data_IF_812137752285
#
_entry.id   IF_812137752285
#
_cell.length_a   1.000
_cell.length_b   1.000
_cell.length_c   1.000
_cell.angle_alpha   90.00
_cell.angle_beta   90.00
_cell.angle_gamma   90.00
#
_symmetry.space_group_name_H-M   'P 1'
#
loop_
_entity.id
_entity.type
_entity.pdbx_description
1 polymer ?
#
# COMPACT_ATOMS: atom_id res chain seq x y z
N UNK A 1 -8.17 -3.35 22.33
CA UNK A 1 -8.00 -2.08 22.70
C UNK A 1 -6.57 -1.81 22.00
N UNK A 2 -6.72 -1.13 20.87
CA UNK A 2 -5.31 -0.29 20.02
C UNK A 2 -5.60 0.92 20.35
N UNK A 3 -6.24 1.86 21.31
CA UNK A 3 -6.34 3.22 21.40
C UNK A 3 -5.23 4.03 20.68
N UNK A 4 -6.01 4.58 20.27
CA UNK A 4 -4.98 5.43 18.83
C UNK A 4 -4.08 5.11 18.17
N UNK A 5 -4.09 5.62 16.82
CA UNK A 5 -2.96 4.69 15.97
C UNK A 5 -2.13 5.01 16.15
N UNK A 6 -1.06 5.37 17.38
CA UNK A 6 0.29 5.60 17.52
C UNK A 6 0.60 4.56 17.84
N UNK A 7 0.42 3.52 18.02
CA UNK A 7 0.73 2.26 18.50
C UNK A 7 2.60 2.06 17.88
N UNK A 8 2.30 1.96 16.53
CA UNK A 8 3.20 1.24 15.39
C UNK A 8 4.67 2.40 15.63
N UNK A 9 4.12 3.66 16.49
CA UNK A 9 5.53 4.29 15.93
C UNK A 9 6.41 4.44 17.38
N UNK A 10 5.92 4.05 18.49
CA UNK A 10 6.39 3.93 19.99
C UNK A 10 7.35 2.48 19.73
N UNK A 11 7.14 1.61 19.36
CA UNK A 11 8.25 0.42 18.98
C UNK A 11 9.40 1.21 18.22
N UNK A 12 9.21 1.57 16.53
CA UNK A 12 9.98 2.14 15.89
C UNK A 12 11.11 3.24 16.24
N UNK A 13 10.74 4.22 17.25
CA UNK A 13 11.57 4.97 17.85
C UNK A 13 12.49 4.49 19.03
N UNK A 14 11.65 3.37 19.77
CA UNK A 14 12.52 3.18 20.80
C UNK A 14 13.99 2.60 20.07
N UNK A 15 13.73 1.48 18.92
CA UNK A 15 14.56 0.67 18.59
C UNK A 15 15.52 1.62 17.74
N UNK A 16 15.07 2.77 16.85
CA UNK A 16 15.65 3.49 16.14
C UNK A 16 16.39 4.37 16.70
N UNK A 17 16.48 4.77 18.38
CA UNK A 17 17.09 5.70 19.21
C UNK A 17 18.00 5.04 20.00
N UNK A 18 18.32 3.92 19.51
CA UNK A 18 19.11 2.26 20.28
C UNK A 18 20.34 2.72 19.23
N UNK A 19 19.35 2.36 18.02
CA UNK A 19 20.46 2.36 16.84
C UNK A 19 21.52 3.76 16.53
N UNK A 20 20.96 4.77 16.54
CA UNK A 20 20.94 6.35 16.67
C UNK A 20 22.11 6.49 16.38
N UNK A 21 23.04 6.10 17.72
CA UNK A 21 24.69 6.54 18.01
C UNK A 21 25.37 5.41 17.14
N UNK A 22 25.22 4.12 16.65
CA UNK A 22 25.85 3.47 15.77
C UNK A 22 25.86 4.21 14.11
N UNK A 23 24.50 4.37 13.80
CA UNK A 23 24.46 4.88 12.39
C UNK A 23 25.04 6.12 12.35
N UNK A 24 25.35 7.20 13.47
CA UNK A 24 25.79 8.25 13.25
C UNK A 24 27.62 8.29 12.64
N UNK A 25 28.14 6.87 14.18
CA UNK A 25 29.40 6.41 13.92
C UNK A 25 29.47 6.03 12.34
N UNK A 26 28.65 5.21 11.57
CA UNK A 26 28.63 4.81 10.46
C UNK A 26 28.94 5.93 9.70
N UNK A 27 28.00 7.04 9.84
CA UNK A 27 28.21 7.59 8.84
C UNK A 27 28.89 8.68 7.77
N UNK A 28 30.20 8.59 8.38
CA UNK A 28 31.68 9.28 7.43
C UNK A 28 31.80 8.39 6.43
N UNK A 29 31.71 6.76 7.23
CA UNK A 29 32.24 5.62 6.60
C UNK A 29 31.35 5.15 5.32
N UNK A 30 30.00 5.14 5.64
CA UNK A 30 29.20 5.30 4.46
C UNK A 30 29.23 6.73 3.41
N UNK A 31 29.02 7.65 3.91
CA UNK A 31 29.48 8.95 2.70
C UNK A 31 30.42 8.28 2.16
N UNK A 32 31.94 8.14 2.73
CA UNK A 32 33.09 7.48 1.44
C UNK A 32 32.50 6.41 0.44
N UNK A 33 31.81 5.57 1.09
CA UNK A 33 31.56 4.41 0.61
C UNK A 33 31.26 4.74 -1.13
N UNK A 34 29.76 5.47 -0.37
CA UNK A 34 28.72 5.95 -1.76
C UNK A 34 29.25 6.91 -2.53
N UNK A 35 30.13 7.52 -2.19
CA UNK A 35 30.50 8.95 -3.07
C UNK A 35 31.55 8.32 -3.65
N UNK A 36 32.30 7.26 -3.66
CA UNK A 36 33.37 6.21 -4.63
C UNK A 36 32.15 5.34 -5.33
N UNK A 37 31.12 5.41 -5.50
CA UNK A 37 30.55 4.37 -6.15
C UNK A 37 29.15 5.30 -6.77
N UNK A 38 28.63 6.28 -6.58
CA UNK A 38 28.04 6.91 -7.35
C UNK A 38 28.31 7.45 -8.35
N UNK A 39 27.79 7.96 -9.51
CA UNK A 39 27.68 8.38 -10.91
C UNK A 39 28.08 10.06 -10.48
N UNK A 40 26.96 10.40 -10.01
CA UNK A 40 27.21 11.76 -9.10
C UNK A 40 27.54 11.46 -7.57
N UNK A 41 28.18 11.74 -7.15
CA UNK A 41 28.66 11.77 -6.04
C UNK A 41 27.96 13.34 -5.13
N UNK A 42 27.88 14.41 -5.92
CA UNK A 42 27.06 15.58 -5.27
C UNK A 42 25.72 15.47 -5.26
N UNK A 43 25.15 14.31 -4.86
CA UNK A 43 23.87 14.01 -4.68
C UNK A 43 23.23 15.41 -4.24
N UNK A 44 21.18 14.80 -4.18
CA UNK A 44 20.36 15.71 -3.61
C UNK A 44 20.87 16.25 -2.12
N UNK A 45 21.66 15.15 -1.38
CA UNK A 45 21.86 15.16 0.07
C UNK A 45 22.63 16.37 -0.01
N UNK A 46 23.93 16.05 -0.67
CA UNK A 46 25.81 17.04 -0.76
C UNK A 46 24.79 18.00 -0.68
N UNK A 47 23.70 18.67 -2.29
CA UNK A 47 23.06 19.84 -2.44
C UNK A 47 22.67 20.63 -0.87
N UNK A 48 21.82 19.84 -0.38
CA UNK A 48 21.20 20.18 0.89
C UNK A 48 22.29 20.97 1.94
N UNK A 49 23.59 19.80 2.19
CA UNK A 49 24.64 20.36 2.88
C UNK A 49 24.74 21.63 2.97
N UNK A 50 25.36 21.72 1.51
CA UNK A 50 26.02 22.77 0.79
C UNK A 50 25.35 23.95 1.47
N UNK A 51 23.98 24.11 1.66
CA UNK A 51 23.30 24.79 1.77
C UNK A 51 22.74 25.43 3.51
N UNK A 52 23.40 24.13 4.24
CA UNK A 52 23.35 24.08 6.04
C UNK A 52 24.39 24.40 6.20
N UNK A 53 25.92 24.39 5.63
CA UNK A 53 27.21 24.76 5.80
C UNK A 53 27.28 26.51 5.07
N UNK A 54 25.88 26.84 5.05
CA UNK A 54 25.98 28.34 3.74
C UNK A 54 27.38 28.50 3.10
N UNK A 55 26.99 27.65 2.14
CA UNK A 55 28.27 27.77 0.78
C UNK A 55 27.44 28.07 -0.20
N UNK A 56 25.85 27.49 -0.54
CA UNK A 56 24.89 27.75 -1.43
C UNK A 56 23.49 28.09 -0.91
N UNK A 57 22.71 29.21 -0.99
CA UNK A 57 21.41 29.35 -1.19
C UNK A 57 20.46 28.04 -1.26
N UNK A 58 19.76 28.44 -0.73
CA UNK A 58 18.67 27.33 -0.34
C UNK A 58 17.69 27.82 -1.73
N UNK A 59 17.13 26.60 -2.54
CA UNK A 59 16.83 26.83 -4.16
C UNK A 59 15.45 25.88 -3.93
N UNK A 60 14.01 25.93 -3.84
CA UNK A 60 12.88 25.45 -3.51
C UNK A 60 12.71 24.65 -4.70
N UNK A 61 13.18 25.09 -6.25
CA UNK A 61 12.72 24.12 -7.41
C UNK A 61 14.04 23.03 -7.01
N UNK A 62 15.08 22.79 -6.45
CA UNK A 62 16.05 22.15 -6.15
C UNK A 62 15.84 21.17 -5.34
N UNK A 63 15.58 21.39 -4.19
CA UNK A 63 15.08 20.82 -3.02
C UNK A 63 13.73 20.66 -2.76
N UNK A 64 12.45 20.61 -3.06
CA UNK A 64 11.40 20.31 -3.37
C UNK A 64 11.22 18.62 -3.38
N UNK A 65 12.03 18.20 -4.12
CA UNK A 65 11.95 16.79 -4.56
C UNK A 65 12.41 16.00 -3.44
N UNK A 66 13.76 16.42 -2.66
CA UNK A 66 13.98 15.81 -1.55
C UNK A 66 13.27 15.76 -0.55
N UNK A 67 12.96 16.94 -0.36
CA UNK A 67 11.89 17.53 0.53
C UNK A 67 10.96 16.28 0.83
N UNK A 68 10.01 16.02 -0.52
CA UNK A 68 9.16 14.95 -0.58
C UNK A 68 9.37 13.74 -0.36
N UNK A 69 10.30 13.14 -1.18
CA UNK A 69 10.86 11.88 -0.85
C UNK A 69 11.69 11.37 0.61
N UNK A 70 11.84 12.29 1.46
CA UNK A 70 11.87 12.26 2.29
C UNK A 70 11.01 12.79 3.79
N UNK A 71 9.95 13.21 3.23
CA UNK A 71 8.62 12.91 3.75
C UNK A 71 8.20 11.56 3.86
N UNK A 72 7.77 11.17 2.57
CA UNK A 72 7.64 9.82 2.51
C UNK A 72 8.07 8.86 3.39
N UNK A 73 9.65 9.00 3.12
CA UNK A 73 10.32 7.73 4.10
C UNK A 73 10.43 7.97 5.62
N UNK A 74 10.24 9.41 6.07
CA UNK A 74 9.73 9.61 7.63
C UNK A 74 8.48 9.19 7.85
N UNK A 75 6.91 8.67 6.95
CA UNK A 75 5.91 8.80 7.53
C UNK A 75 5.84 7.38 7.51
N UNK A 76 6.18 6.71 6.29
CA UNK A 76 5.93 5.48 6.11
C UNK A 76 7.07 4.65 6.51
N UNK A 77 8.05 4.61 7.09
CA UNK A 77 9.17 3.53 7.84
C UNK A 77 8.42 3.40 9.15
N UNK A 78 8.42 4.33 10.12
CA UNK A 78 7.80 3.96 11.03
C UNK A 78 6.56 3.20 10.96
N UNK A 79 5.72 3.41 10.13
CA UNK A 79 4.28 2.99 9.95
C UNK A 79 4.51 1.25 9.65
N UNK A 80 5.21 1.01 8.55
CA UNK A 80 5.47 -0.05 7.78
C UNK A 80 6.36 -1.22 9.09
N UNK A 81 7.22 -0.48 9.84
CA UNK A 81 8.45 -1.67 10.54
C UNK A 81 7.57 -1.66 11.89
N UNK A 82 6.86 -0.32 12.55
CA UNK A 82 6.18 -0.94 13.66
C UNK A 82 4.88 -1.59 13.07
N UNK A 83 4.14 -1.59 12.70
CA UNK A 83 3.07 -2.77 11.63
C UNK A 83 4.16 -4.18 11.58
N UNK A 84 5.28 -3.98 11.16
CA UNK A 84 5.57 -5.63 11.17
C UNK A 84 6.09 -5.93 12.78
N UNK A 85 6.42 -5.29 12.98
CA UNK A 85 6.51 -5.53 14.95
C UNK A 85 5.30 -5.95 15.58
N UNK A 86 4.63 -5.11 15.34
CA UNK A 86 3.33 -5.41 15.72
C UNK A 86 2.82 -6.84 15.21
N UNK A 87 2.45 -7.22 14.08
CA UNK A 87 2.52 -8.60 13.25
C UNK A 87 3.24 -9.46 13.37
N UNK A 88 4.35 -9.28 13.41
CA UNK A 88 5.50 -10.30 13.72
C UNK A 88 4.87 -11.04 15.26
N UNK A 89 5.24 -10.31 16.46
CA UNK A 89 5.11 -10.45 17.87
C UNK A 89 3.29 -11.40 18.01
N UNK A 90 2.85 -11.01 17.34
CA UNK A 90 0.93 -11.50 17.15
C UNK A 90 1.62 -12.71 16.65
N UNK A 91 2.16 -13.02 15.08
CA UNK A 91 2.69 -14.06 15.19
C UNK A 91 2.97 -15.18 16.11
N UNK A 92 4.09 -14.45 16.82
CA UNK A 92 5.24 -15.26 17.48
C UNK A 92 4.63 -16.46 18.62
N UNK A 93 3.01 -15.12 19.09
CA UNK A 93 1.97 -15.28 20.17
C UNK A 93 1.04 -16.66 19.73
N UNK A 94 0.49 -16.43 18.41
CA UNK A 94 -0.45 -16.86 17.46
C UNK A 94 -0.32 -18.71 18.35
N UNK A 95 -1.75 -18.93 18.65
CA UNK A 95 -1.69 -20.44 18.75
C UNK A 95 -2.31 -21.28 18.07
N UNK A 96 -1.70 -21.95 17.33
CA UNK A 96 -1.88 -22.72 15.95
C UNK A 96 -2.98 -23.90 16.49
N UNK A 97 -4.09 -23.91 15.77
CA UNK A 97 -4.93 -25.26 15.57
C UNK A 97 -5.54 -25.82 14.56
N UNK A 98 -6.04 -26.74 14.63
CA UNK A 98 -6.49 -27.27 13.31
C UNK A 98 -7.69 -26.61 13.23
N UNK A 99 -8.62 -26.12 13.65
CA UNK A 99 -9.72 -25.18 13.76
C UNK A 99 -9.89 -24.20 12.23
N UNK A 100 -10.50 -24.57 11.27
CA UNK A 100 -10.26 -23.69 9.80
C UNK A 100 -10.56 -21.76 10.12
N UNK A 101 -11.19 -21.53 10.78
CA UNK A 101 -11.00 -19.81 11.14
C UNK A 101 -9.71 -19.68 12.02
N UNK A 102 -8.92 -20.42 12.77
CA UNK A 102 -7.53 -20.17 13.33
C UNK A 102 -6.96 -20.33 12.34
N UNK A 103 -6.79 -21.51 11.36
CA UNK A 103 -6.03 -21.18 10.40
C UNK A 103 -5.98 -20.34 9.28
N UNK A 104 -7.12 -19.90 9.04
CA UNK A 104 -7.53 -18.58 8.20
C UNK A 104 -6.67 -17.41 8.40
N UNK A 105 -6.99 -17.42 9.95
CA UNK A 105 -6.53 -16.40 10.99
C UNK A 105 -4.68 -15.95 10.98
N UNK A 106 -4.61 -16.88 10.93
CA UNK A 106 -2.73 -17.27 10.75
C UNK A 106 -2.45 -17.05 9.48
N UNK A 107 -3.23 -17.44 8.22
CA UNK A 107 -2.47 -17.39 7.20
C UNK A 107 -2.52 -16.00 6.94
N UNK A 108 -3.69 -15.42 6.96
CA UNK A 108 -4.10 -14.05 7.07
C UNK A 108 -2.96 -13.32 7.21
N UNK A 109 -2.35 -13.43 8.70
CA UNK A 109 -1.48 -12.30 9.82
C UNK A 109 -0.03 -12.99 9.06
N UNK A 110 0.25 -14.03 8.68
CA UNK A 110 1.71 -14.80 8.30
C UNK A 110 1.23 -14.04 6.67
N UNK A 111 0.56 -13.71 5.29
CA UNK A 111 0.37 -12.82 4.39
C UNK A 111 0.56 -11.65 4.47
N UNK A 112 -0.15 -11.07 5.84
CA UNK A 112 0.50 -9.52 6.03
C UNK A 112 1.69 -9.03 6.86
N UNK A 113 2.18 -10.36 7.14
CA UNK A 113 3.60 -9.87 7.70
C UNK A 113 4.85 -9.96 6.44
N UNK A 114 4.67 -10.56 5.70
CA UNK A 114 4.99 -11.41 3.99
C UNK A 114 4.73 -9.55 3.33
N UNK A 115 3.88 -8.95 3.22
CA UNK A 115 3.24 -7.55 3.10
C UNK A 115 4.06 -6.72 3.49
N UNK A 116 4.02 -6.40 4.73
CA UNK A 116 4.63 -5.58 5.31
C UNK A 116 6.56 -5.65 5.34
N UNK A 117 6.87 -7.12 5.34
CA UNK A 117 8.51 -6.93 5.11
C UNK A 117 8.57 -6.37 3.72
N UNK A 118 7.88 -6.31 2.60
CA UNK A 118 8.06 -6.29 1.43
C UNK A 118 8.02 -4.66 1.13
N UNK A 119 7.21 -4.29 1.90
CA UNK A 119 6.71 -2.57 2.51
C UNK A 119 8.09 -2.32 3.14
N UNK A 120 8.55 -2.39 4.16
CA UNK A 120 9.64 -2.20 4.76
C UNK A 120 10.84 -1.94 4.20
N UNK A 121 11.31 -3.47 3.32
CA UNK A 121 12.14 -3.02 2.60
C UNK A 121 12.27 -2.36 1.68
N UNK A 122 11.09 -1.98 0.74
CA UNK A 122 11.07 -1.27 0.15
C UNK A 122 11.46 0.53 0.27
N UNK A 123 10.89 0.79 1.32
CA UNK A 123 11.41 2.13 1.95
C UNK A 123 12.55 2.10 2.58
N UNK A 124 13.11 1.18 3.38
CA UNK A 124 14.45 1.63 4.23
C UNK A 124 15.55 1.13 3.11
N UNK A 125 15.54 0.48 2.05
CA UNK A 125 16.38 0.17 1.14
C UNK A 125 16.33 1.05 -0.26
N UNK A 126 15.42 2.11 0.00
CA UNK A 126 14.87 3.55 -1.64
C UNK A 126 16.43 3.85 -1.42
N UNK A 127 17.51 3.76 -2.28
CA UNK A 127 18.67 4.34 -2.28
C UNK A 127 19.34 3.99 -3.90
N UNK A 128 19.93 5.09 -4.34
CA UNK A 128 20.80 5.35 -5.65
C UNK A 128 21.64 3.91 -5.91
N UNK A 129 22.66 3.37 -4.53
CA UNK A 129 23.06 2.65 -4.76
C UNK A 129 22.56 0.90 -4.71
N UNK A 130 21.12 0.72 -4.66
CA UNK A 130 20.85 -0.82 -4.90
C UNK A 130 20.00 -0.37 -6.20
N UNK A 131 19.98 1.12 -7.07
CA UNK A 131 19.05 0.93 -8.09
C UNK A 131 17.58 1.16 -7.97
N UNK A 132 17.57 1.24 -6.51
CA UNK A 132 16.00 1.20 -5.76
C UNK A 132 15.51 2.73 -5.90
N UNK A 133 16.07 3.86 -6.30
CA UNK A 133 15.59 5.13 -5.51
C UNK A 133 14.87 5.69 -6.20
N UNK A 134 14.16 6.76 -5.52
CA UNK A 134 13.07 7.10 -5.58
C UNK A 134 13.09 8.30 -6.83
N UNK A 135 12.55 8.28 -7.57
CA UNK A 135 12.99 9.04 -9.55
C UNK A 135 12.19 10.20 -8.91
N UNK A 136 10.95 10.02 -8.19
CA UNK A 136 9.71 11.11 -8.03
C UNK A 136 8.94 10.73 -6.84
N UNK A 137 8.25 11.95 -6.56
CA UNK A 137 7.05 11.74 -5.40
C UNK A 137 6.10 12.84 -6.09
N UNK A 138 4.81 11.92 -5.37
CA UNK A 138 4.25 12.63 -5.77
C UNK A 138 3.72 14.07 -5.63
N UNK A 139 3.80 15.48 -6.99
CA UNK A 139 3.91 16.89 -6.23
C UNK A 139 2.18 17.25 -5.58
N UNK A 140 1.29 16.74 -5.99
CA UNK A 140 0.00 16.91 -5.61
C UNK A 140 -0.70 16.63 -4.59
N UNK A 141 -1.17 17.56 -3.60
CA UNK A 141 -1.76 17.43 -2.47
C UNK A 141 -2.86 16.64 -1.98
N UNK A 142 -3.45 16.78 -3.69
CA UNK A 142 -4.59 15.41 -3.58
C UNK A 142 -4.60 14.28 -3.26
N UNK A 143 -3.33 13.85 -3.91
CA UNK A 143 -2.51 12.02 -3.84
C UNK A 143 -1.85 11.70 -2.25
N UNK A 144 -1.49 13.23 -2.05
CA UNK A 144 -1.09 12.74 -0.35
C UNK A 144 -2.71 12.59 1.12
N UNK A 145 -3.47 13.57 0.72
CA UNK A 145 -4.36 13.34 1.46
C UNK A 145 -5.15 12.00 1.14
N UNK A 146 -5.60 11.88 -0.03
CA UNK A 146 -6.51 10.62 -0.37
C UNK A 146 -5.28 9.22 0.14
N UNK A 147 -4.00 9.34 -0.45
CA UNK A 147 -3.42 8.00 0.58
C UNK A 147 -3.57 8.02 2.23
N UNK A 148 -3.33 9.52 2.81
CA UNK A 148 -2.85 9.34 3.73
C UNK A 148 -4.02 8.69 5.01
N UNK A 149 -5.01 9.24 4.20
CA UNK A 149 -6.71 8.51 4.73
C UNK A 149 -6.39 7.05 5.38
N UNK A 150 -5.59 5.94 4.13
CA UNK A 150 -5.45 5.38 4.42
C UNK A 150 -4.37 4.63 6.02
N UNK A 151 -3.72 5.39 5.74
CA UNK A 151 -2.86 5.13 7.23
C UNK A 151 -2.67 6.03 8.71
N UNK A 152 -2.06 5.60 9.66
CA UNK A 152 -2.73 6.42 10.76
C UNK A 152 -1.43 7.77 11.09
N UNK A 153 -2.30 9.18 11.65
CA UNK A 153 -4.07 8.74 12.31
C UNK A 153 -4.98 8.87 11.63
N UNK A 154 -4.79 9.43 10.34
CA UNK A 154 -6.20 9.63 9.82
C UNK A 154 -7.04 8.26 9.49
N UNK A 155 -6.16 7.10 9.48
CA UNK A 155 -7.08 6.03 9.69
C UNK A 155 -8.35 5.37 10.65
N UNK A 156 -8.22 6.46 11.55
CA UNK A 156 -9.29 6.72 12.59
C UNK A 156 -10.62 6.86 11.92
N UNK A 157 -10.44 7.95 10.83
CA UNK A 157 -11.57 8.48 10.36
C UNK A 157 -12.17 7.55 9.15
N UNK A 158 -11.18 7.14 8.44
CA UNK A 158 -11.70 5.54 7.63
C UNK A 158 -12.50 4.48 8.07
N UNK A 159 -11.59 3.87 9.63
CA UNK A 159 -12.19 3.16 10.10
C UNK A 159 -13.92 3.70 10.59
N UNK A 160 -14.20 4.74 10.81
CA UNK A 160 -15.37 5.30 11.56
C UNK A 160 -16.32 5.03 10.57
N UNK A 161 -16.25 5.78 9.28
CA UNK A 161 -16.84 5.48 8.35
C UNK A 161 -17.39 4.05 7.64
N UNK A 162 -16.39 3.24 7.57
CA UNK A 162 -16.50 1.92 7.26
C UNK A 162 -17.66 1.25 8.34
N UNK A 163 -17.64 1.68 9.42
CA UNK A 163 -17.99 0.56 10.81
C UNK A 163 -19.29 0.21 10.54
N UNK A 164 -19.44 -1.61 10.54
CA UNK A 164 -21.07 -1.72 10.06
C UNK A 164 -21.77 -1.90 11.59
N UNK A 165 -22.97 -1.64 11.55
CA UNK A 165 -24.06 -1.41 12.71
C UNK A 165 -23.47 -2.68 13.18
N UNK A 166 -23.19 -3.62 13.41
CA UNK A 166 -23.04 -5.02 14.31
C UNK A 166 -21.64 -5.36 13.81
N UNK A 167 -21.17 -6.59 14.29
CA UNK A 167 -19.74 -7.10 14.74
C UNK A 167 -19.76 -8.27 13.22
N UNK A 168 -21.15 -8.71 12.71
CA UNK A 168 -21.04 -9.81 11.52
C UNK A 168 -20.58 -9.83 10.60
N UNK A 169 -19.74 -10.56 10.24
CA UNK A 169 -19.26 -11.25 8.69
C UNK A 169 -19.69 -12.21 7.97
N UNK A 170 -18.93 -12.29 6.46
CA UNK A 170 -19.07 -13.53 6.15
C UNK A 170 -19.25 -15.14 6.73
N UNK A 171 -19.03 -15.60 7.53
CA UNK A 171 -18.94 -16.22 8.12
C UNK A 171 -20.29 -16.44 8.99
N UNK A 172 -20.89 -15.49 9.59
CA UNK A 172 -21.97 -15.62 10.47
C UNK A 172 -23.01 -15.63 9.57
N UNK A 173 -22.79 -15.15 8.03
CA UNK A 173 -24.09 -15.32 7.23
C UNK A 173 -24.17 -16.63 6.67
N UNK A 174 -23.15 -16.91 6.04
CA UNK A 174 -23.06 -18.35 5.35
C UNK A 174 -22.14 -19.58 6.47
N UNK A 175 -23.02 -21.21 6.41
CA UNK A 175 -22.49 -22.02 7.15
C UNK A 175 -21.92 -22.84 6.46
N UNK A 176 -21.29 -23.66 7.18
CA UNK A 176 -19.91 -24.61 6.26
C UNK A 176 -20.97 -25.89 5.79
N UNK A 177 -22.07 -26.13 5.75
CA UNK A 177 -22.75 -26.93 5.07
C UNK A 177 -23.13 -26.75 3.62
N UNK A 178 -23.39 -25.44 3.14
CA UNK A 178 -23.79 -24.82 2.18
C UNK A 178 -22.24 -24.81 1.23
N UNK A 179 -22.90 -25.17 0.13
CA UNK A 179 -21.23 -25.26 -1.29
C UNK A 179 -21.15 -23.14 -1.23
N UNK A 180 -21.79 -22.34 -1.27
CA UNK A 180 -21.78 -20.94 -1.02
C UNK A 180 -20.90 -20.72 -0.50
N UNK A 181 -21.01 -21.46 1.05
CA UNK A 181 -19.56 -20.94 2.31
C UNK A 181 -18.27 -21.05 1.61
N UNK A 182 -17.93 -22.02 0.79
CA UNK A 182 -16.86 -22.17 0.59
C UNK A 182 -16.22 -21.78 -0.82
N UNK A 183 -17.34 -21.28 -1.53
CA UNK A 183 -16.69 -20.49 -3.26
C UNK A 183 -16.60 -18.79 -2.55
N UNK A 184 -17.42 -18.38 -1.19
CA UNK A 184 -17.48 -17.21 -1.14
C UNK A 184 -15.97 -17.29 -0.22
N UNK A 185 -15.88 -18.14 0.83
CA UNK A 185 -14.41 -18.24 1.51
C UNK A 185 -13.00 -18.24 0.27
N UNK A 186 -13.26 -19.00 -0.59
CA UNK A 186 -12.38 -19.21 -1.70
C UNK A 186 -12.35 -17.67 -2.61
N UNK A 187 -12.87 -16.85 -2.91
CA UNK A 187 -13.06 -16.00 -3.37
C UNK A 187 -12.43 -14.80 -2.43
N UNK A 188 -12.81 -14.81 -0.93
CA UNK A 188 -12.28 -13.75 -0.20
C UNK A 188 -10.42 -14.17 -0.30
N UNK A 189 -10.43 -15.16 0.15
CA UNK A 189 -8.54 -16.10 -0.24
C UNK A 189 -7.88 -15.62 -1.27
N UNK A 190 -8.35 -15.51 -2.56
CA UNK A 190 -8.37 -14.76 -3.49
C UNK A 190 -8.20 -13.58 -3.79
N UNK A 191 -8.80 -12.94 -3.09
CA UNK A 191 -8.25 -11.56 -3.31
C UNK A 191 -7.23 -11.09 -2.25
N UNK A 192 -7.12 -11.34 -1.15
CA UNK A 192 -5.63 -11.35 -0.33
C UNK A 192 -4.49 -12.07 -0.98
N UNK A 193 -4.40 -13.13 -1.88
CA UNK A 193 -3.32 -13.82 -2.72
C UNK A 193 -3.07 -12.69 -3.62
N UNK A 194 -4.46 -12.14 -4.49
CA UNK A 194 -3.92 -10.97 -5.19
C UNK A 194 -3.19 -9.90 -5.06
N UNK A 195 -3.77 -9.45 -3.69
CA UNK A 195 -3.09 -8.23 -3.02
C UNK A 195 -1.51 -8.64 -2.79
N UNK A 196 -1.26 -9.70 -2.26
CA UNK A 196 -0.04 -10.06 -2.10
C UNK A 196 1.12 -10.18 -2.69
N UNK A 197 0.43 -11.23 -4.03
CA UNK A 197 1.48 -11.32 -5.44
C UNK A 197 1.57 -9.73 -6.06
N UNK A 198 0.40 -8.79 -5.85
CA UNK A 198 0.77 -7.36 -6.25
C UNK A 198 1.57 -7.10 -5.76
N UNK A 199 2.04 -7.08 -4.43
CA UNK A 199 3.07 -6.44 -3.38
C UNK A 199 4.21 -7.06 -3.59
N UNK A 200 4.22 -8.35 -3.95
CA UNK A 200 5.30 -9.11 -4.09
C UNK A 200 6.63 -8.93 -6.06
N UNK A 201 5.26 -8.39 -6.16
CA UNK A 201 5.64 -7.63 -7.89
C UNK A 201 6.24 -6.45 -8.44
N UNK A 202 5.81 -5.51 -6.72
CA UNK A 202 6.77 -4.56 -6.69
C UNK A 202 8.18 -4.79 -5.54
N UNK A 203 8.46 -5.60 -5.26
CA UNK A 203 9.51 -6.07 -4.31
C UNK A 203 9.93 -4.76 -3.57
N UNK A 204 11.35 -4.74 -3.61
CA UNK A 204 12.32 -3.70 -3.00
C UNK A 204 11.75 -2.10 -3.36
N UNK A 205 11.18 -2.14 -4.47
CA UNK A 205 10.30 -0.95 -5.11
C UNK A 205 9.12 -0.28 -4.66
N UNK A 206 8.40 -1.19 -3.97
CA UNK A 206 7.42 -0.75 -3.70
C UNK A 206 7.65 0.83 -2.86
N UNK A 207 6.71 1.24 -2.44
CA UNK A 207 6.32 2.89 -2.32
C UNK A 207 4.98 3.29 -2.36
N UNK A 208 4.15 4.45 -1.64
CA UNK A 208 3.50 4.86 -1.81
C UNK A 208 4.30 6.16 -2.18
N UNK A 209 3.23 6.49 -3.36
CA UNK A 209 3.40 8.57 -3.60
C UNK A 209 4.74 8.70 -4.74
N UNK A 210 5.21 7.63 -5.08
CA UNK A 210 6.59 7.53 -5.65
C UNK A 210 6.25 6.87 -6.85
N UNK A 211 7.16 7.15 -7.76
CA UNK A 211 7.65 6.29 -9.04
C UNK A 211 9.61 6.05 -8.63
N UNK A 212 9.11 4.49 -8.56
CA UNK A 212 10.85 4.28 -8.88
C UNK A 212 10.72 2.93 -9.94
N UNK A 213 10.36 3.35 -11.09
CA UNK A 213 10.08 2.32 -11.86
C UNK A 213 8.52 1.58 -12.59
N UNK A 214 8.40 1.28 -13.89
CA UNK A 214 7.37 0.42 -13.81
C UNK A 214 6.99 -0.92 -13.59
N UNK A 215 5.85 -1.28 -13.40
CA UNK A 215 6.35 -2.39 -12.98
C UNK A 215 4.76 -3.40 -13.79
N UNK A 216 4.83 -3.92 -14.47
CA UNK A 216 3.94 -4.68 -15.43
C UNK A 216 3.77 -5.92 -15.61
N UNK A 217 4.51 -6.99 -14.89
CA UNK A 217 4.62 -8.18 -14.50
C UNK A 217 3.25 -8.80 -13.75
N UNK A 218 3.21 -10.13 -13.54
CA UNK A 218 1.92 -10.55 -13.08
C UNK A 218 0.96 -10.10 -12.78
N UNK A 219 0.00 -9.65 -11.96
CA UNK A 219 -1.54 -8.95 -12.28
C UNK A 219 -1.61 -7.92 -12.45
N UNK A 220 -0.09 -7.17 -13.01
CA UNK A 220 -0.34 -5.87 -13.62
C UNK A 220 -0.07 -6.01 -14.88
N UNK A 221 0.31 -7.15 -15.98
CA UNK A 221 -0.26 -7.39 -16.48
C UNK A 221 -1.85 -7.49 -17.32
N UNK A 222 -2.47 -7.45 -16.03
CA UNK A 222 -4.00 -7.35 -16.46
C UNK A 222 -5.07 -6.27 -16.00
N UNK A 223 -4.31 -5.27 -15.27
CA UNK A 223 -4.85 -4.41 -14.85
C UNK A 223 -3.62 -3.25 -14.00
N UNK A 224 -4.11 -1.96 -14.02
CA UNK A 224 -3.43 -0.86 -13.73
C UNK A 224 -3.58 -1.02 -12.24
N UNK A 225 -4.38 -1.31 -11.34
CA UNK A 225 -4.27 -1.53 -9.59
C UNK A 225 -5.09 -2.97 -9.68
N UNK A 226 -4.44 -3.77 -9.34
CA UNK A 226 -4.67 -5.72 -8.82
C UNK A 226 -5.00 -5.42 -7.57
N UNK A 227 -4.12 -4.34 -6.90
CA UNK A 227 -4.07 -4.73 -5.63
C UNK A 227 -5.50 -4.07 -5.13
N UNK A 228 -5.71 -2.72 -5.39
CA UNK A 228 -7.14 -2.26 -4.86
C UNK A 228 -8.10 -2.50 -5.47
N UNK A 229 -8.49 -3.21 -6.57
CA UNK A 229 -9.16 -3.72 -6.83
C UNK A 229 -9.58 -5.00 -5.91
N UNK A 230 -8.58 -5.73 -5.57
CA UNK A 230 -8.63 -7.00 -4.72
C UNK A 230 -9.11 -6.35 -3.34
N UNK A 231 -8.81 -5.32 -2.92
CA UNK A 231 -8.88 -4.95 -1.53
C UNK A 231 -10.32 -4.38 -1.36
N UNK A 232 -11.08 -4.14 -2.59
CA UNK A 232 -12.18 -3.61 -2.72
C UNK A 232 -13.19 -4.39 -2.74
N UNK A 233 -12.59 -5.75 -3.47
CA UNK A 233 -13.56 -6.83 -3.50
C UNK A 233 -13.92 -7.64 -2.19
N UNK A 234 -12.73 -7.66 -1.82
CA UNK A 234 -12.31 -8.09 -0.21
C UNK A 234 -13.62 -7.81 0.91
N UNK A 235 -13.71 -6.03 0.76
CA UNK A 235 -14.28 -5.34 1.87
C UNK A 235 -15.55 -5.94 1.63
N UNK A 236 -16.34 -5.93 0.36
CA UNK A 236 -17.63 -6.21 0.34
C UNK A 236 -17.72 -7.50 0.75
N UNK A 237 -16.99 -8.42 0.37
CA UNK A 237 -17.71 -9.62 0.53
C UNK A 237 -17.06 -10.37 2.10
N UNK A 238 -16.08 -9.49 2.74
CA UNK A 238 -15.81 -9.92 4.23
C UNK A 238 -16.91 -9.37 4.81
N UNK A 239 -17.49 -7.85 4.81
CA UNK A 239 -18.38 -7.12 5.43
C UNK A 239 -19.68 -7.41 5.35
N UNK A 240 -19.68 -8.06 4.27
CA UNK A 240 -21.13 -8.08 3.68
C UNK A 240 -22.32 -7.28 4.07
N UNK A 241 -22.29 -6.09 4.02
CA UNK A 241 -22.84 -4.80 4.47
C UNK A 241 -24.29 -4.85 4.12
N UNK A 242 -25.07 -5.83 4.24
CA UNK A 242 -26.70 -6.16 4.34
C UNK A 242 -27.16 -6.82 5.03
N UNK A 243 -26.03 -8.08 5.41
CA UNK A 243 -26.23 -9.14 6.61
C UNK A 243 -26.73 -8.60 7.83
N UNK A 244 -27.04 -8.83 8.99
CA UNK A 244 -27.18 -8.39 10.34
C UNK A 244 -28.05 -7.08 10.81
N UNK A 245 -28.78 -6.59 9.58
CA UNK A 245 -29.15 -5.06 9.31
C UNK A 245 -30.77 -5.56 9.96
N UNK A 246 -30.79 -4.63 10.86
CA UNK A 246 -32.17 -4.59 11.46
C UNK A 246 -33.60 -3.16 10.95
N UNK A 247 -33.11 -2.74 10.47
CA UNK A 247 -34.10 -1.50 9.37
C UNK A 247 -33.24 -0.60 8.30
N UNK A 248 -33.76 -0.22 7.37
CA UNK A 248 -33.21 0.36 6.35
C UNK A 248 -32.26 1.24 6.72
N UNK A 249 -32.61 2.46 7.59
CA UNK A 249 -31.24 3.37 8.21
C UNK A 249 -30.04 2.84 8.28
N UNK A 250 -29.85 1.68 8.82
CA UNK A 250 -28.68 0.66 8.84
C UNK A 250 -28.14 0.37 7.46
N UNK A 251 -28.94 -0.37 7.01
CA UNK A 251 -28.92 -0.86 5.31
C UNK A 251 -28.00 0.48 4.92
N UNK A 252 -28.82 1.64 4.72
CA UNK A 252 -28.15 2.36 4.17
C UNK A 252 -26.54 3.26 4.15
N UNK A 253 -26.57 3.14 5.57
CA UNK A 253 -25.17 3.32 6.43
C UNK A 253 -24.48 2.45 6.35
N UNK A 254 -24.34 1.18 6.22
CA UNK A 254 -23.85 0.26 5.60
C UNK A 254 -22.82 0.22 4.45
N UNK A 255 -23.93 0.28 3.54
CA UNK A 255 -23.68 0.16 1.61
C UNK A 255 -22.82 2.09 1.38
N UNK A 256 -23.33 3.18 2.41
CA UNK A 256 -22.56 4.12 1.90
C UNK A 256 -21.11 4.17 2.74
N UNK A 257 -21.22 3.36 3.91
CA UNK A 257 -19.75 2.87 4.25
C UNK A 257 -18.75 2.53 3.29
N UNK A 258 -19.17 1.26 2.77
CA UNK A 258 -18.78 0.48 1.59
C UNK A 258 -18.24 1.59 0.45
N UNK A 259 -19.43 2.42 -0.17
CA UNK A 259 -19.39 2.93 -1.11
C UNK A 259 -18.02 4.44 -1.11
N UNK A 260 -17.97 4.46 0.37
CA UNK A 260 -16.84 5.64 0.61
C UNK A 260 -15.43 4.72 0.63
N UNK A 261 -15.89 4.02 1.11
CA UNK A 261 -13.99 2.51 1.19
C UNK A 261 -14.12 2.37 -0.58
N UNK A 262 -15.05 2.30 -1.32
CA UNK A 262 -14.48 2.13 -2.67
C UNK A 262 -14.27 3.63 -3.42
N UNK A 263 -14.69 4.54 -3.12
CA UNK A 263 -14.23 5.64 -3.53
C UNK A 263 -13.05 6.33 -3.01
N UNK A 264 -12.43 5.94 -2.26
CA UNK A 264 -11.20 6.26 -1.70
C UNK A 264 -9.85 5.21 -2.47
N UNK A 265 -10.42 3.95 -2.78
CA UNK A 265 -9.51 3.45 -3.67
C UNK A 265 -9.34 4.07 -4.88
N UNK A 266 -10.59 4.39 -5.26
CA UNK A 266 -10.53 4.51 -6.67
C UNK A 266 -10.36 6.14 -6.93
N UNK A 267 -9.66 7.03 -5.67
CA UNK A 267 -9.68 8.02 -5.92
C UNK A 267 -7.73 8.24 -5.80
N UNK A 268 -7.17 7.17 -5.09
CA UNK A 268 -5.98 6.56 -4.86
C UNK A 268 -5.42 6.05 -6.25
N UNK A 269 -5.98 5.22 -6.86
CA UNK A 269 -5.95 4.62 -7.92
C UNK A 269 -5.67 5.92 -9.07
N UNK A 270 -6.63 6.95 -9.53
CA UNK A 270 -6.94 8.34 -9.98
C UNK A 270 -5.57 9.22 -9.59
N UNK A 271 -5.07 9.40 -8.35
CA UNK A 271 -4.44 10.53 -7.86
C UNK A 271 -2.81 9.55 -8.38
N UNK A 272 -2.71 8.60 -8.15
CA UNK A 272 -1.75 7.76 -8.60
C UNK A 272 -1.23 7.74 -9.83
N UNK A 273 -2.54 7.53 -10.93
CA UNK A 273 -2.22 7.46 -12.21
C UNK A 273 -2.05 9.40 -12.72
N UNK A 274 -2.85 10.09 -12.08
CA UNK A 274 -2.50 11.24 -12.44
C UNK A 274 -0.26 11.76 -12.21
N UNK A 275 -0.11 11.07 -11.30
CA UNK A 275 1.34 11.38 -10.96
C UNK A 275 2.08 10.43 -12.19
N UNK A 276 1.51 9.39 -12.54
CA UNK A 276 2.38 8.36 -13.19
C UNK A 276 2.71 8.83 -14.64
N UNK A 277 1.54 9.65 -15.47
CA UNK A 277 1.17 10.05 -16.77
C UNK A 277 2.12 11.05 -17.23
N UNK A 278 2.93 11.24 -16.15
CA UNK A 278 4.32 11.96 -16.46
C UNK A 278 5.66 11.43 -17.14
N UNK A 279 5.19 9.86 -17.03
CA UNK A 279 6.24 9.21 -17.35
C UNK A 279 6.06 8.18 -18.52
N UNK A 280 6.42 8.46 -19.86
CA UNK A 280 6.71 8.11 -21.10
C UNK A 280 5.95 6.13 -20.99
N UNK A 281 6.93 5.73 -20.11
CA UNK A 281 7.06 4.16 -19.81
C UNK A 281 5.41 3.97 -19.49
N UNK A 282 4.98 4.56 -18.76
CA UNK A 282 3.98 4.52 -17.56
C UNK A 282 2.42 4.92 -18.73
N UNK A 283 2.73 5.50 -19.79
CA UNK A 283 1.99 6.31 -20.64
C UNK A 283 1.74 5.35 -21.32
N UNK A 284 2.56 4.38 -22.33
CA UNK A 284 2.84 3.21 -23.17
C UNK A 284 2.18 1.72 -22.06
N UNK A 285 2.55 2.17 -21.06
CA UNK A 285 2.03 0.58 -20.27
C UNK A 285 0.51 1.32 -20.22
N UNK A 286 -0.58 2.32 -20.05
CA UNK A 286 -1.48 2.58 -19.64
C UNK A 286 -2.57 2.26 -20.44
N UNK A 287 -2.15 2.90 -21.92
CA UNK A 287 -2.25 2.76 -22.92
C UNK A 287 -2.31 0.95 -23.57
N UNK A 288 -1.47 0.08 -23.44
CA UNK A 288 -1.57 -1.26 -23.47
C UNK A 288 -2.94 -2.34 -22.72
N UNK A 289 -2.57 -1.50 -21.19
CA UNK A 289 -4.03 -2.26 -20.45
C UNK A 289 -5.22 -1.83 -20.88
N UNK A 290 -5.13 -0.74 -21.45
CA UNK A 290 -6.53 0.16 -22.08
C UNK A 290 -6.99 -1.31 -22.90
N UNK A 291 -6.07 -1.66 -23.89
CA UNK A 291 -6.86 -2.36 -25.25
C UNK A 291 -6.81 -3.68 -24.88
N UNK A 292 -5.68 -4.18 -23.96
CA UNK A 292 -5.31 -5.54 -23.69
C UNK A 292 -5.34 -5.94 -21.93
N UNK A 293 -5.74 -5.32 -21.45
CA UNK A 293 -6.00 -5.23 -19.68
C UNK A 293 -7.43 -6.17 -20.18
N UNK A 294 -7.97 -6.94 -18.40
CA UNK A 294 -9.20 -7.63 -18.69
C UNK A 294 -10.41 -6.66 -19.24
N UNK A 295 -10.58 -5.71 -18.78
CA UNK A 295 -11.81 -4.84 -19.21
C UNK A 295 -11.75 -4.36 -20.58
N UNK A 296 -10.49 -4.14 -21.33
CA UNK A 296 -10.31 -3.52 -22.82
C UNK A 296 -10.81 -4.98 -23.62
N UNK A 297 -10.33 -6.35 -23.04
CA UNK A 297 -11.20 -7.34 -23.78
C UNK A 297 -12.04 -7.68 -23.57
N UNK A 298 -13.16 -7.88 -22.38
CA UNK A 298 -14.33 -7.75 -22.34
C UNK A 298 -15.02 -6.74 -23.21
N UNK A 299 -14.41 -5.49 -23.42
CA UNK A 299 -15.18 -4.41 -24.21
C UNK A 299 -15.38 -4.83 -25.68
N UNK A 300 -14.31 -5.40 -26.56
CA UNK A 300 -13.83 -5.95 -27.58
C UNK A 300 -14.83 -7.12 -27.85
N UNK A 301 -14.72 -8.38 -26.88
CA UNK A 301 -15.52 -9.30 -27.26
C UNK A 301 -17.31 -8.80 -27.06
N UNK A 302 -17.95 -8.08 -25.91
CA UNK A 302 -19.56 -7.50 -26.34
C UNK A 302 -19.02 -6.55 -27.18
N UNK A 303 -18.54 -5.91 -28.14
CA UNK A 303 -19.12 -5.03 -29.59
C UNK A 303 -18.59 -6.02 -30.47
N UNK A 304 -18.28 -7.00 -30.36
CA UNK A 304 -17.65 -8.00 -31.52
C UNK A 304 -19.44 -9.04 -31.72
N UNK A 305 -19.82 -9.51 -30.34
CA UNK A 305 -20.90 -9.97 -30.35
C UNK A 305 -22.19 -9.44 -30.68
N UNK A 306 -21.96 -7.81 -30.43
CA UNK A 306 -23.07 -7.41 -31.25
C UNK A 306 -23.08 -6.92 -32.67
N UNK A 307 -22.14 -7.07 -33.46
CA UNK A 307 -21.95 -7.05 -35.12
C UNK A 307 -22.34 -8.66 -35.87
N UNK A 308 -22.30 -9.54 -35.39
CA UNK A 308 -22.55 -10.97 -35.43
C UNK A 308 -23.75 -11.42 -35.37
N UNK A 309 -24.72 -10.73 -34.46
CA UNK A 309 -26.12 -10.95 -34.58
C UNK A 309 -27.09 -9.61 -34.91
#
# INVERSE_FOLDING_TARGET
MAGLGFSPFGIFTVEFTLLYPALLLLLPWYLRFSSSRLAEPDDEYAKLGYCLLRQRKFAWHEHKALLLKSLVKLLFIPIMAGALFDTTEFLLQFNWSAKPLVIIAGIFTFGLAFDLIIATIGYVFASKLLNSDVKSTDPYLSGWLVCLICYPPLLVIYHWVKQQTDNLLWYDWLSADQPLYWFWAFMITATWMTYWISSANFGWRFSNLTWRGLVNTGPYAHTKHPAYIAKNIYWWMHTVPFFGVSNSYELVRNLAGMVFVSTIYYLRAKTEERHLMAFKEYQDYAACIAENGILGRMKKALFKTRLTG
#
